data_IF_289070887922
#
_entry.id   IF_289070887922
#
_cell.length_a   1.000
_cell.length_b   1.000
_cell.length_c   1.000
_cell.angle_alpha   90.00
_cell.angle_beta   90.00
_cell.angle_gamma   90.00
#
_symmetry.space_group_name_H-M   'P 1'
#
loop_
_entity.id
_entity.type
_entity.pdbx_description
1 polymer ?
#
# COMPACT_ATOMS: atom_id res chain seq x y z
N UNK A 1 -25.47 12.39 16.58
CA UNK A 1 -24.89 12.27 15.67
C UNK A 1 -23.94 10.85 15.50
N UNK A 2 -23.32 10.61 14.81
CA UNK A 2 -22.99 8.74 14.78
C UNK A 2 -21.13 9.38 15.60
N UNK A 3 -20.56 8.52 16.39
CA UNK A 3 -18.89 8.37 16.47
C UNK A 3 -18.62 7.96 15.55
N UNK A 4 -17.09 8.99 15.89
CA UNK A 4 -15.84 8.15 14.58
C UNK A 4 -15.40 6.66 14.65
N UNK A 5 -16.05 6.11 15.94
CA UNK A 5 -15.59 4.60 15.93
C UNK A 5 -16.85 3.95 15.36
N UNK A 6 -18.36 4.45 15.41
CA UNK A 6 -18.94 3.94 14.56
C UNK A 6 -19.27 3.85 13.43
N UNK A 7 -18.22 5.03 12.33
CA UNK A 7 -18.30 5.31 11.12
C UNK A 7 -17.47 4.47 10.41
N UNK A 8 -15.92 4.23 11.29
CA UNK A 8 -15.44 3.35 10.98
C UNK A 8 -16.03 2.02 11.04
N UNK A 9 -16.86 1.62 12.06
CA UNK A 9 -16.90 0.03 11.99
C UNK A 9 -18.41 -0.20 10.79
N UNK A 10 -18.95 1.18 10.36
CA UNK A 10 -19.84 1.39 9.55
C UNK A 10 -19.58 1.00 8.62
N UNK A 11 -18.20 2.06 7.95
CA UNK A 11 -17.50 1.67 6.22
C UNK A 11 -17.11 -0.12 6.40
N UNK A 12 -16.37 -0.46 7.31
CA UNK A 12 -16.34 -1.80 7.28
C UNK A 12 -17.22 -2.79 7.25
N UNK A 13 -18.19 -2.41 7.52
CA UNK A 13 -19.88 -3.79 7.25
C UNK A 13 -20.10 -3.12 5.73
N UNK A 14 -19.75 -2.23 5.13
CA UNK A 14 -20.78 -1.69 4.06
C UNK A 14 -20.25 -1.61 3.00
N UNK A 15 -18.62 -1.11 3.26
CA UNK A 15 -18.03 -0.90 2.24
C UNK A 15 -17.45 -2.23 1.28
N UNK A 16 -17.56 -2.28 0.13
CA UNK A 16 -17.19 -3.98 -0.95
C UNK A 16 -15.41 -4.11 -0.47
N UNK A 17 -15.01 -3.24 -0.69
CA UNK A 17 -13.54 -3.41 0.19
C UNK A 17 -13.03 -4.25 1.29
N UNK A 18 -14.19 -4.06 2.25
CA UNK A 18 -13.85 -4.63 3.14
C UNK A 18 -14.47 -5.97 3.10
N UNK A 19 -14.77 -6.46 2.40
CA UNK A 19 -16.05 -7.86 2.13
C UNK A 19 -14.90 -8.99 2.08
N UNK A 20 -15.06 -9.90 3.30
CA UNK A 20 -14.52 -11.35 3.74
C UNK A 20 -13.11 -10.53 4.34
N UNK A 21 -12.62 -9.35 4.68
CA UNK A 21 -11.80 -9.08 5.39
C UNK A 21 -12.33 -9.07 7.00
N UNK A 22 -11.07 -9.90 7.79
CA UNK A 22 -11.25 -10.44 9.03
C UNK A 22 -10.61 -9.56 9.92
N UNK A 23 -10.72 -8.60 10.53
CA UNK A 23 -9.86 -7.90 11.79
C UNK A 23 -9.80 -8.59 13.26
N UNK A 24 -8.88 -9.24 13.81
CA UNK A 24 -8.81 -9.36 15.52
C UNK A 24 -8.80 -8.19 15.96
N UNK A 25 -8.84 -7.09 15.48
CA UNK A 25 -9.39 -5.47 16.77
C UNK A 25 -10.43 -4.73 16.44
N UNK A 26 -10.52 -3.96 17.27
CA UNK A 26 -11.70 -2.82 17.22
C UNK A 26 -11.55 -1.87 16.33
N UNK A 27 -12.88 -1.13 15.86
CA UNK A 27 -12.70 0.37 15.50
C UNK A 27 -11.94 1.22 16.82
N UNK A 28 -12.59 0.84 18.12
CA UNK A 28 -12.14 2.12 18.78
C UNK A 28 -10.46 1.54 19.37
N UNK A 29 -9.60 0.57 18.99
CA UNK A 29 -8.50 0.41 19.04
C UNK A 29 -7.40 0.75 18.35
N UNK A 30 -8.38 1.34 16.68
CA UNK A 30 -8.09 1.95 15.64
C UNK A 30 -7.80 3.81 15.78
N UNK A 31 -8.63 4.07 16.74
CA UNK A 31 -9.23 5.13 17.31
C UNK A 31 -8.05 5.39 18.76
N UNK A 32 -7.78 4.95 19.25
CA UNK A 32 -6.95 4.63 20.47
C UNK A 32 -5.37 4.94 19.89
N UNK A 33 -5.15 4.31 18.94
CA UNK A 33 -3.90 4.68 17.97
C UNK A 33 -3.55 5.75 17.42
N UNK A 34 -4.44 6.05 17.12
CA UNK A 34 -4.30 6.81 15.57
C UNK A 34 -4.07 9.20 16.20
N UNK A 35 -3.68 8.93 17.74
CA UNK A 35 -3.49 10.08 18.10
C UNK A 35 -4.90 11.32 17.74
N UNK A 36 -5.23 12.42 17.82
CA UNK A 36 -5.77 13.60 17.77
C UNK A 36 -5.33 13.99 16.84
N UNK A 37 -4.15 14.39 16.11
CA UNK A 37 -4.38 14.99 14.65
C UNK A 37 -4.05 13.80 13.53
N UNK A 38 -5.23 14.07 12.27
CA UNK A 38 -5.13 13.38 11.21
C UNK A 38 -3.67 14.18 10.65
N UNK A 39 -2.70 13.04 9.52
CA UNK A 39 -1.79 13.11 9.09
C UNK A 39 -2.59 12.77 7.25
N UNK A 40 -2.95 13.25 6.73
CA UNK A 40 -3.29 13.12 5.60
C UNK A 40 -2.32 12.07 4.55
N UNK A 41 -2.77 10.96 4.07
CA UNK A 41 -1.82 10.35 3.30
C UNK A 41 -2.15 10.24 1.57
N UNK A 42 -2.34 11.68 1.19
CA UNK A 42 -2.89 11.50 -0.26
C UNK A 42 -2.40 10.11 -1.40
N UNK A 43 -0.90 10.27 -1.76
CA UNK A 43 -0.56 9.20 -2.51
C UNK A 43 -0.84 8.14 -2.01
N UNK A 44 -1.07 7.71 -0.96
CA UNK A 44 -1.22 6.15 -0.33
C UNK A 44 -3.05 5.56 -0.52
N UNK A 45 -3.53 6.83 -0.38
CA UNK A 45 -5.09 6.57 -0.32
C UNK A 45 -5.31 7.07 -2.09
N UNK A 46 -4.70 7.55 -3.08
CA UNK A 46 -5.27 7.70 -4.23
C UNK A 46 -4.55 6.08 -4.90
N UNK A 47 -3.55 5.82 -4.41
CA UNK A 47 -2.56 4.74 -5.18
C UNK A 47 -3.20 3.76 -4.61
N UNK A 48 -3.81 3.17 -3.07
CA UNK A 48 -4.62 2.24 -3.14
C UNK A 48 -5.94 1.79 -4.03
N UNK A 49 -6.71 3.00 -3.78
CA UNK A 49 -8.08 3.18 -4.46
C UNK A 49 -8.08 2.76 -5.73
N UNK A 50 -6.92 3.49 -7.04
CA UNK A 50 -6.87 2.99 -8.33
C UNK A 50 -6.42 1.67 -8.48
N UNK A 51 -5.67 1.04 -7.16
CA UNK A 51 -4.77 -0.72 -7.90
C UNK A 51 -6.22 -1.40 -6.94
N UNK A 52 -6.82 -0.86 -6.05
CA UNK A 52 -8.28 -1.98 -6.02
C UNK A 52 -9.40 -2.00 -7.44
N UNK A 53 -9.26 -0.75 -7.59
CA UNK A 53 -10.16 -0.78 -8.89
C UNK A 53 -9.99 -1.52 -10.45
N UNK A 54 -8.27 -1.24 -10.25
CA UNK A 54 -7.57 -2.30 -11.49
C UNK A 54 -7.86 -3.73 -11.63
N UNK A 55 -7.63 -3.90 -10.11
CA UNK A 55 -7.58 -5.70 -9.76
C UNK A 55 -8.95 -6.05 -9.55
N UNK A 56 -9.81 -5.22 -9.74
CA UNK A 56 -11.53 -5.57 -10.16
C UNK A 56 -12.14 -5.55 -11.39
N UNK A 57 -11.07 -4.98 -12.10
CA UNK A 57 -11.95 -4.48 -13.47
C UNK A 57 -11.01 -4.84 -14.67
N UNK A 58 -9.94 -4.99 -14.24
CA UNK A 58 -8.80 -5.79 -15.41
C UNK A 58 -8.92 -7.65 -15.19
N UNK A 59 -8.48 -8.14 -16.66
CA UNK A 59 -7.88 -9.57 -16.64
C UNK A 59 -7.02 -9.67 -15.76
N UNK A 60 -5.93 -8.90 -14.87
CA UNK A 60 -4.83 -9.27 -14.65
C UNK A 60 -4.43 -7.65 -14.44
N UNK A 61 -3.21 -7.70 -13.57
CA UNK A 61 -2.47 -6.64 -13.65
C UNK A 61 -0.92 -7.22 -13.23
N UNK A 62 -0.17 -6.56 -13.97
CA UNK A 62 1.04 -6.82 -14.29
C UNK A 62 1.84 -5.72 -14.07
N UNK A 63 3.46 -6.42 -12.81
CA UNK A 63 4.23 -5.17 -12.67
C UNK A 63 5.86 -5.60 -13.09
N UNK A 64 6.66 -4.35 -12.52
CA UNK A 64 7.78 -4.78 -13.22
C UNK A 64 8.68 -4.47 -11.93
N UNK A 65 10.02 -4.97 -11.28
CA UNK A 65 10.41 -4.22 -9.95
C UNK A 65 11.61 -3.22 -10.58
N UNK A 66 10.90 -2.32 -9.76
CA UNK A 66 11.71 -0.85 -9.94
C UNK A 66 12.94 -0.75 -8.63
N UNK A 67 13.72 -0.69 -8.67
CA UNK A 67 14.55 -0.10 -7.74
C UNK A 67 15.37 1.59 -7.70
N UNK A 68 14.81 2.31 -8.92
CA UNK A 68 15.14 3.56 -8.98
C UNK A 68 13.85 4.44 -9.95
N UNK A 69 13.82 5.32 -9.55
CA UNK A 69 12.73 6.51 -9.54
C UNK A 69 12.72 6.44 -11.81
N UNK A 70 13.57 6.57 -12.00
CA UNK A 70 13.94 6.56 -13.53
C UNK A 70 13.38 5.21 -13.99
N UNK A 71 13.64 4.29 -13.43
CA UNK A 71 13.14 2.78 -14.08
C UNK A 71 11.34 2.58 -13.72
N UNK A 72 11.06 3.19 -12.89
CA UNK A 72 9.42 3.42 -12.36
C UNK A 72 9.26 4.18 -13.96
N UNK A 73 9.48 5.44 -14.03
CA UNK A 73 8.89 6.19 -15.00
C UNK A 73 8.84 5.51 -16.50
N UNK A 74 9.77 5.35 -16.66
CA UNK A 74 10.32 4.47 -17.58
C UNK A 74 8.86 2.93 -17.73
N UNK A 75 8.74 2.25 -16.99
CA UNK A 75 7.65 1.14 -16.74
C UNK A 75 6.49 2.12 -17.15
N UNK A 76 5.91 2.97 -16.26
CA UNK A 76 4.66 4.09 -16.43
C UNK A 76 4.81 4.34 -18.32
N UNK A 77 5.34 4.71 -18.66
CA UNK A 77 5.93 5.30 -20.30
C UNK A 77 5.06 3.99 -21.28
N UNK A 78 6.22 2.82 -20.87
CA UNK A 78 6.16 2.16 -21.62
C UNK A 78 4.72 1.15 -21.13
N UNK A 79 3.33 2.07 -20.46
CA UNK A 79 2.21 1.41 -20.16
C UNK A 79 1.92 0.78 -19.39
N UNK A 80 2.59 -0.32 -18.15
CA UNK A 80 2.92 -0.90 -17.22
C UNK A 80 1.49 -0.15 -16.26
N UNK A 81 0.64 -0.26 -15.59
CA UNK A 81 -0.52 0.13 -14.76
C UNK A 81 0.03 0.12 -13.21
N UNK A 82 0.83 -0.47 -12.69
CA UNK A 82 1.92 -0.26 -11.72
C UNK A 82 2.98 -1.31 -11.53
N UNK A 83 3.66 -0.53 -9.86
CA UNK A 83 5.35 -0.79 -10.15
C UNK A 83 5.22 -1.75 -9.11
N UNK A 84 6.44 -3.08 -9.10
CA UNK A 84 6.47 -3.66 -7.59
C UNK A 84 7.70 -3.34 -7.40
N UNK A 85 7.81 -3.11 -6.25
CA UNK A 85 9.30 -2.71 -5.37
C UNK A 85 9.63 -3.70 -4.81
N UNK A 86 10.64 -4.38 -5.16
CA UNK A 86 11.44 -5.71 -4.82
C UNK A 86 12.28 -5.70 -3.71
N UNK A 87 12.03 -6.00 -2.55
CA UNK A 87 12.86 -6.18 -1.14
C UNK A 87 14.42 -6.90 -1.39
N UNK A 88 14.48 -7.74 -2.74
CA UNK A 88 15.71 -8.45 -3.01
C UNK A 88 16.66 -7.56 -3.63
N UNK A 89 15.95 -6.48 -4.83
CA UNK A 89 16.70 -5.42 -5.29
C UNK A 89 17.07 -4.45 -4.49
N UNK A 90 15.98 -3.85 -3.47
CA UNK A 90 16.67 -2.94 -2.23
C UNK A 90 18.01 -3.66 -1.68
N UNK A 91 17.85 -4.93 -0.85
CA UNK A 91 18.85 -5.71 -0.45
C UNK A 91 20.02 -5.62 -1.43
N UNK A 92 20.07 -5.94 -2.64
CA UNK A 92 21.19 -5.71 -3.50
C UNK A 92 21.91 -4.73 -3.68
N UNK A 93 21.22 -3.25 -4.23
CA UNK A 93 21.85 -2.34 -4.61
C UNK A 93 21.16 -0.97 -4.35
N UNK A 94 19.67 -0.83 -3.58
CA UNK A 94 19.40 0.46 -3.18
C UNK A 94 18.81 0.35 -1.93
N UNK A 95 19.51 0.20 -0.89
CA UNK A 95 19.23 0.42 0.61
C UNK A 95 20.11 1.03 1.44
N UNK A 96 19.18 2.15 2.50
CA UNK A 96 19.70 3.09 2.87
C UNK A 96 21.12 2.78 3.90
N UNK A 97 21.94 2.15 3.62
CA UNK A 97 22.95 1.40 4.21
C UNK A 97 24.13 1.50 2.99
N UNK A 98 23.72 1.63 1.93
CA UNK A 98 25.37 1.68 1.07
C UNK A 98 25.39 0.39 0.82
N UNK A 99 25.28 -0.78 1.09
CA UNK A 99 25.70 -2.00 0.93
C UNK A 99 24.81 -3.06 0.35
N UNK A 100 26.07 -4.64 -0.37
CA UNK A 100 25.24 -5.32 -1.53
C UNK A 100 24.87 -6.32 -0.04
N UNK A 101 23.77 -6.70 -0.16
CA UNK A 101 22.85 -7.65 0.69
C UNK A 101 22.29 -8.88 0.09
N UNK A 102 22.54 -10.21 0.26
CA UNK A 102 21.79 -10.88 0.10
C UNK A 102 20.37 -10.51 0.37
N UNK A 103 19.07 -11.62 0.31
CA UNK A 103 17.84 -11.47 0.80
C UNK A 103 17.38 -12.32 2.17
N UNK A 104 17.74 -11.51 2.94
CA UNK A 104 18.10 -12.17 3.93
C UNK A 104 17.27 -10.95 5.48
N UNK A 105 16.92 -9.92 4.54
CA UNK A 105 16.55 -8.82 5.93
C UNK A 105 17.44 -8.22 6.57
N UNK A 106 18.86 -8.33 5.90
CA UNK A 106 19.75 -7.57 6.77
C UNK A 106 19.94 -5.55 6.81
N UNK A 107 19.35 -5.12 5.85
CA UNK A 107 18.64 -3.70 4.97
C UNK A 107 17.79 -3.04 6.59
N UNK A 108 18.27 -2.03 6.78
CA UNK A 108 17.56 -0.52 7.40
C UNK A 108 16.34 -0.56 6.86
#
# INVERSE_FOLDING_TARGET
>A
MMSEAQRIQQAWETNERWQGITRPYTAQDVLRLRGSLHIEHTLARIGAERLWHLLKTENYVNALGALTGNQAVQQVDAGLKAIYISGWQTAADANIAGEMYPDQSLYP
#
